data_IF_542290026646
#
_entry.id   IF_542290026646
#
_cell.length_a   1.000
_cell.length_b   1.000
_cell.length_c   1.000
_cell.angle_alpha   90.00
_cell.angle_beta   90.00
_cell.angle_gamma   90.00
#
_symmetry.space_group_name_H-M   'P 1'
#
loop_
_entity.id
_entity.type
_entity.pdbx_description
1 polymer ?
#
# COMPACT_ATOMS: atom_id res chain seq x y z
N UNK A 1 -2.98 -4.33 2.61
CA UNK A 1 -3.37 -2.90 2.99
C UNK A 1 -2.03 -1.94 3.21
N UNK A 2 -1.76 -0.24 2.67
CA UNK A 2 -0.32 0.23 2.73
C UNK A 2 -0.23 -0.11 4.40
N UNK A 3 -1.09 0.18 5.47
CA UNK A 3 -0.90 0.48 6.95
C UNK A 3 -0.58 -0.79 7.33
N UNK A 4 -1.02 -2.29 6.80
CA UNK A 4 -0.35 -3.55 7.04
C UNK A 4 1.29 -3.29 6.88
N UNK A 5 1.60 -2.85 5.40
CA UNK A 5 2.97 -3.26 5.15
C UNK A 5 4.18 -2.26 6.26
N UNK A 6 3.44 -0.78 6.46
CA UNK A 6 3.88 -0.09 7.26
C UNK A 6 4.23 -0.44 8.84
N UNK A 7 3.28 -0.77 9.35
CA UNK A 7 2.95 -1.61 10.22
C UNK A 7 4.48 -2.79 9.97
N UNK A 8 4.34 -3.80 9.53
CA UNK A 8 5.66 -4.77 9.13
C UNK A 8 6.85 -4.49 9.44
N UNK A 9 6.86 -2.83 8.61
CA UNK A 9 8.49 -2.38 8.04
C UNK A 9 8.62 -2.06 9.72
N UNK A 10 7.65 -1.53 10.41
CA UNK A 10 8.38 -0.63 11.92
C UNK A 10 8.20 -1.93 12.62
N UNK A 11 8.31 -3.08 12.07
CA UNK A 11 7.85 -4.15 13.19
C UNK A 11 9.34 -4.87 12.67
N UNK A 12 9.91 -4.73 11.98
CA UNK A 12 11.49 -5.58 10.82
C UNK A 12 10.99 -6.37 10.49
N UNK A 13 9.92 -6.85 9.99
CA UNK A 13 9.44 -7.58 9.31
C UNK A 13 9.64 -7.11 7.59
N UNK A 14 10.82 -6.76 7.26
CA UNK A 14 10.54 -6.04 6.05
C UNK A 14 10.17 -6.75 4.60
N UNK A 15 10.55 -8.25 4.75
CA UNK A 15 10.22 -8.94 3.54
C UNK A 15 8.91 -9.24 3.52
N UNK A 16 7.87 -9.50 4.40
CA UNK A 16 6.51 -8.89 4.79
C UNK A 16 5.93 -8.18 4.27
N UNK A 17 6.29 -6.98 4.76
CA UNK A 17 6.25 -5.58 4.33
C UNK A 17 5.99 -5.40 2.80
N UNK A 18 7.13 -6.03 2.53
CA UNK A 18 7.48 -6.00 1.13
C UNK A 18 6.89 -6.59 0.14
N UNK A 19 6.18 -7.60 0.38
CA UNK A 19 5.19 -8.28 -0.23
C UNK A 19 3.66 -8.48 -0.23
N UNK A 20 3.29 -7.70 1.19
CA UNK A 20 2.37 -6.79 1.79
C UNK A 20 2.09 -5.36 0.59
N UNK A 21 3.17 -4.97 0.51
CA UNK A 21 2.96 -3.25 -0.38
C UNK A 21 2.88 -3.54 -1.87
N UNK A 22 3.69 -4.40 -2.59
CA UNK A 22 3.73 -4.99 -3.61
C UNK A 22 2.50 -5.41 -4.12
N UNK A 23 1.27 -6.36 -3.08
CA UNK A 23 0.34 -7.12 -3.33
C UNK A 23 -0.86 -5.65 -3.76
N UNK A 24 -0.45 -4.94 -3.04
CA UNK A 24 -1.54 -3.50 -2.79
C UNK A 24 -1.29 -2.87 -4.03
N UNK A 25 -0.05 -2.21 -4.10
CA UNK A 25 0.78 -1.49 -5.46
C UNK A 25 -0.31 -1.65 -7.05
N UNK A 26 -0.18 -3.09 -7.10
CA UNK A 26 -0.62 -3.61 -8.39
C UNK A 26 -1.95 -2.86 -8.73
N UNK A 27 -2.76 -2.76 -7.76
CA UNK A 27 -4.13 -1.87 -8.24
C UNK A 27 -4.52 -0.67 -8.49
N UNK A 28 -2.95 0.12 -8.05
CA UNK A 28 -2.86 1.67 -8.44
C UNK A 28 -3.17 1.36 -10.22
N UNK A 29 -4.25 2.34 -10.85
CA UNK A 29 -4.51 3.02 -12.15
C UNK A 29 -3.53 3.34 -13.11
N UNK A 30 -3.18 3.39 -14.38
CA UNK A 30 -2.63 3.70 -14.87
C UNK A 30 -2.21 5.85 -14.87
N UNK A 31 -2.91 6.05 -14.03
CA UNK A 31 -2.23 7.57 -13.58
C UNK A 31 -2.49 7.60 -12.16
N UNK A 32 -2.06 6.76 -11.68
CA UNK A 32 -1.22 6.51 -10.19
C UNK A 32 -2.31 6.98 -8.86
N UNK A 33 -3.86 7.18 -9.36
CA UNK A 33 -4.89 6.59 -8.45
C UNK A 33 -5.56 5.61 -7.80
N UNK A 34 -6.22 5.56 -6.50
CA UNK A 34 -6.29 4.64 -6.13
C UNK A 34 -7.47 5.37 -5.40
N UNK A 35 -8.86 4.32 -4.90
CA UNK A 35 -9.91 3.87 -4.46
C UNK A 35 -9.44 4.19 -2.92
N UNK A 36 -10.76 4.35 -2.29
CA UNK A 36 -10.89 3.75 -0.78
C UNK A 36 -10.52 1.88 -0.59
N UNK A 37 -11.30 1.49 -1.41
CA UNK A 37 -11.17 -0.63 -1.55
C UNK A 37 -10.81 -0.80 -3.21
N UNK A 38 -10.76 -2.55 -2.33
CA UNK A 38 -10.41 -2.84 -4.17
C UNK A 38 -11.46 -4.60 -3.85
N UNK A 39 -12.26 -4.67 -4.78
CA UNK A 39 -12.67 -5.95 -4.75
C UNK A 39 -11.36 -6.68 -5.24
N UNK A 40 -11.14 -7.75 -4.32
CA UNK A 40 -9.87 -8.62 -4.09
C UNK A 40 -10.27 -9.80 -5.58
N UNK A 41 -11.58 -10.23 -5.65
CA UNK A 41 -11.81 -10.73 -6.69
C UNK A 41 -11.65 -10.32 -8.00
N UNK A 42 -11.94 -8.99 -8.35
CA UNK A 42 -12.00 -8.76 -9.83
C UNK A 42 -11.37 -7.90 -10.25
N UNK A 43 -10.74 -7.17 -9.13
CA UNK A 43 -9.39 -6.03 -8.77
C UNK A 43 -10.29 -4.46 -8.86
N UNK A 44 -11.47 -4.53 -9.34
CA UNK A 44 -12.17 -3.43 -8.85
C UNK A 44 -12.43 -2.28 -8.05
N UNK A 45 -11.92 -1.29 -8.48
CA UNK A 45 -11.76 -0.18 -7.67
C UNK A 45 -13.13 0.53 -7.13
N UNK A 46 -13.18 0.04 -5.96
CA UNK A 46 -14.93 0.62 -5.45
C UNK A 46 -14.27 1.51 -4.02
N UNK A 47 -15.64 2.14 -4.11
CA UNK A 47 -15.70 2.52 -2.73
C UNK A 47 -15.35 5.05 -3.06
N UNK A 48 -14.69 5.86 -2.58
CA UNK A 48 -14.38 6.84 -2.90
C UNK A 48 -13.29 6.66 -3.73
N UNK A 49 -13.40 7.56 -4.90
CA UNK A 49 -12.25 7.30 -5.99
C UNK A 49 -12.03 8.73 -6.36
N UNK A 50 -10.81 9.93 -6.38
CA UNK A 50 -9.66 9.26 -5.88
C UNK A 50 -10.01 9.44 -4.43
N UNK A 51 -9.10 8.28 -3.55
CA UNK A 51 -9.42 8.26 -2.05
C UNK A 51 -7.91 8.69 -1.58
N UNK A 52 -7.73 10.00 -1.08
CA UNK A 52 -7.07 11.04 0.00
C UNK A 52 -5.98 9.75 0.84
N UNK A 53 -6.69 8.91 1.51
CA UNK A 53 -6.26 8.28 2.94
C UNK A 53 -5.55 6.57 1.95
N UNK A 54 -5.97 6.37 0.94
CA UNK A 54 -5.14 5.30 0.62
C UNK A 54 -3.86 5.81 -0.27
N UNK A 55 -3.54 7.03 -0.54
CA UNK A 55 -2.35 7.31 -1.32
C UNK A 55 -1.09 8.19 0.06
N UNK A 56 -2.22 8.40 0.94
CA UNK A 56 -1.35 8.67 2.28
C UNK A 56 -0.23 7.30 2.48
N UNK A 57 -1.66 6.52 2.74
CA UNK A 57 -1.03 4.70 3.12
C UNK A 57 -0.34 4.35 2.19
N UNK A 58 -0.09 4.63 1.10
CA UNK A 58 0.95 4.20 0.17
C UNK A 58 2.46 4.90 0.24
N UNK A 59 2.66 6.05 0.88
CA UNK A 59 4.10 7.14 0.87
C UNK A 59 4.09 6.18 2.33
N UNK A 60 3.46 6.49 2.79
CA UNK A 60 3.91 6.04 4.64
C UNK A 60 4.67 4.41 4.45
N UNK A 61 3.89 4.17 3.86
CA UNK A 61 4.42 2.52 3.34
C UNK A 61 6.00 2.33 3.39
N UNK A 62 6.06 2.94 1.73
CA UNK A 62 6.81 2.93 1.01
C UNK A 62 7.97 4.23 2.04
N UNK A 63 7.69 4.53 2.77
CA UNK A 63 8.81 5.30 3.40
C UNK A 63 9.52 4.67 4.85
N UNK A 64 8.30 3.80 5.58
CA UNK A 64 9.16 3.42 6.25
C UNK A 64 9.62 1.89 5.75
N UNK A 65 8.99 1.07 4.42
CA UNK A 65 10.27 0.06 4.25
C UNK A 65 11.29 0.91 3.55
N UNK A 66 11.65 1.61 3.06
CA UNK A 66 12.77 2.38 3.32
C UNK A 66 13.38 2.28 4.48
N UNK A 67 13.43 2.77 5.46
CA UNK A 67 13.64 3.29 6.29
C UNK A 67 14.02 2.32 7.38
N UNK A 68 13.58 0.93 7.10
CA UNK A 68 13.67 -0.24 7.94
C UNK A 68 15.00 -1.09 6.96
N UNK A 69 15.03 -0.98 5.78
CA UNK A 69 16.12 -1.38 4.78
C UNK A 69 17.41 -1.10 4.97
N UNK A 70 17.68 0.30 5.04
CA UNK A 70 18.85 1.12 5.40
C UNK A 70 19.18 0.83 7.26
N UNK A 71 18.67 0.45 8.01
CA UNK A 71 19.45 -0.24 9.44
C UNK A 71 20.40 -1.57 9.37
#
# INVERSE_FOLDING_TARGET
TFWLAEAQALAGDVAAARATFERVIHFVNDVGLLSEEVDPQTGELIGNFPQAFSHVGLVNAAWAISQAEER
#
